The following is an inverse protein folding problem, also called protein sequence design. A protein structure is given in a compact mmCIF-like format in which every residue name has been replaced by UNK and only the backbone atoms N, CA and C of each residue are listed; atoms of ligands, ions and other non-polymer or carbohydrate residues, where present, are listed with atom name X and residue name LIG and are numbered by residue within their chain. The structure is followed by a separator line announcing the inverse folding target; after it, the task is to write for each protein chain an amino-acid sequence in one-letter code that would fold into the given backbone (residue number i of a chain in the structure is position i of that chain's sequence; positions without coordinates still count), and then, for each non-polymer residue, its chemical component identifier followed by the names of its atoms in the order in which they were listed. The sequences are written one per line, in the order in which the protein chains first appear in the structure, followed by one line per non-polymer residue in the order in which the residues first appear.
data_IF_351670439496
#
_entry.id   IF_351670439496
#
_cell.length_a   1.000
_cell.length_b   1.000
_cell.length_c   1.000
_cell.angle_alpha   90.00
_cell.angle_beta   90.00
_cell.angle_gamma   90.00
#
_symmetry.space_group_name_H-M   'P 1'
#
loop_
_entity.id
_entity.type
_entity.pdbx_description
1 polymer ?
#
# COMPACT_ATOMS: atom_id res chain seq x y z
N UNK A 1 3.53 -19.17 -21.28
CA UNK A 1 4.80 -18.97 -20.28
C UNK A 1 4.25 -18.41 -19.19
N UNK A 2 5.08 -18.20 -18.12
CA UNK A 2 4.53 -17.57 -17.07
C UNK A 2 4.08 -16.10 -17.07
N UNK A 3 2.40 -16.15 -16.70
CA UNK A 3 2.04 -14.80 -16.63
C UNK A 3 2.86 -13.69 -15.28
N UNK A 4 3.69 -12.61 -15.94
CA UNK A 4 3.76 -11.56 -15.23
C UNK A 4 2.57 -10.45 -14.73
N UNK A 5 3.02 -9.88 -14.17
CA UNK A 5 1.70 -8.69 -13.51
C UNK A 5 2.68 -7.60 -13.07
N UNK A 6 2.06 -6.28 -13.67
CA UNK A 6 3.46 -5.07 -13.17
C UNK A 6 2.24 -4.10 -12.30
N UNK A 7 2.83 -4.32 -11.34
CA UNK A 7 1.77 -2.82 -10.70
C UNK A 7 2.36 -1.52 -10.38
N UNK A 8 1.71 -0.48 -10.76
CA UNK A 8 2.52 0.94 -10.55
C UNK A 8 1.76 1.58 -9.74
N UNK A 9 2.23 2.11 -9.19
CA UNK A 9 1.78 2.67 -7.59
C UNK A 9 2.17 4.29 -7.66
N UNK A 10 1.49 4.85 -6.84
CA UNK A 10 1.85 6.35 -7.18
C UNK A 10 1.24 6.89 -5.35
N UNK A 11 1.92 7.54 -4.79
CA UNK A 11 1.76 7.92 -3.10
C UNK A 11 1.74 9.66 -2.71
N UNK A 12 1.16 10.14 -2.23
CA UNK A 12 1.00 11.82 -2.28
C UNK A 12 1.86 12.40 -1.54
N UNK A 13 2.84 11.32 -0.36
CA UNK A 13 3.90 11.49 0.48
C UNK A 13 5.08 11.29 -0.28
N UNK A 14 5.31 10.89 -1.42
CA UNK A 14 5.89 11.03 -2.04
C UNK A 14 5.92 11.06 -4.06
N UNK A 15 5.65 12.31 -3.93
CA UNK A 15 4.70 12.81 -5.17
C UNK A 15 5.58 12.47 -6.40
N UNK A 16 6.92 12.69 -6.53
CA UNK A 16 8.55 12.62 -7.36
C UNK A 16 8.31 10.98 -7.26
N UNK A 17 7.77 10.50 -6.79
CA UNK A 17 7.89 8.69 -6.88
C UNK A 17 7.23 7.67 -7.46
N UNK A 18 7.72 6.94 -8.76
CA UNK A 18 6.64 5.84 -8.90
C UNK A 18 6.90 4.44 -8.70
N UNK A 19 6.18 3.54 -8.09
CA UNK A 19 6.58 2.42 -7.28
C UNK A 19 5.90 1.43 -8.15
N UNK A 20 6.98 0.81 -8.68
CA UNK A 20 6.42 -0.29 -9.19
C UNK A 20 6.99 -1.77 -8.97
N UNK A 21 6.06 -3.11 -9.37
CA UNK A 21 6.41 -3.88 -8.30
C UNK A 21 5.86 -5.03 -9.37
N UNK A 22 6.55 -6.03 -9.79
CA UNK A 22 6.59 -7.23 -10.63
C UNK A 22 6.86 -8.43 -9.77
N UNK A 23 4.98 -8.95 -10.25
CA UNK A 23 5.10 -10.48 -9.52
C UNK A 23 5.51 -11.23 -10.89
N UNK A 24 6.38 -12.36 -10.68
CA UNK A 24 6.45 -13.23 -11.40
C UNK A 24 6.82 -14.80 -10.69
N UNK A 25 5.28 -14.93 -10.74
CA UNK A 25 5.09 -16.40 -9.55
C UNK A 25 5.79 -15.95 -8.24
N UNK A 26 6.77 -16.62 -7.80
CA UNK A 26 6.74 -16.29 -5.96
C UNK A 26 7.94 -15.23 -5.72
N UNK A 27 8.34 -14.39 -6.96
CA UNK A 27 9.16 -13.62 -6.89
C UNK A 27 8.41 -12.18 -6.70
N UNK A 28 9.06 -11.56 -6.58
CA UNK A 28 8.57 -10.10 -6.01
C UNK A 28 9.55 -8.91 -6.45
N UNK A 29 9.83 -8.25 -7.21
CA UNK A 29 10.77 -7.52 -7.47
C UNK A 29 10.62 -5.66 -7.27
N UNK A 30 10.52 -5.17 -6.66
CA UNK A 30 9.95 -3.64 -6.43
C UNK A 30 11.56 -2.58 -7.47
N UNK A 31 10.44 -2.03 -7.66
CA UNK A 31 11.29 -1.16 -8.32
C UNK A 31 11.14 0.87 -7.81
N UNK A 32 11.79 1.51 -7.97
CA UNK A 32 11.43 2.67 -7.39
C UNK A 32 11.62 4.04 -8.66
N UNK A 33 11.34 4.40 -9.13
CA UNK A 33 11.59 5.31 -10.21
C UNK A 33 10.92 6.37 -10.21
N UNK A 34 11.33 7.37 -11.24
CA UNK A 34 10.67 9.15 -11.33
C UNK A 34 9.07 8.94 -12.40
N UNK A 35 8.28 9.72 -12.31
CA UNK A 35 7.39 9.91 -13.11
C UNK A 35 7.34 9.83 -14.25
N UNK A 36 8.78 9.73 -15.23
CA UNK A 36 8.30 9.35 -16.33
C UNK A 36 8.72 7.76 -16.88
N UNK A 37 8.51 7.08 -15.25
CA UNK A 37 8.06 5.65 -15.90
C UNK A 37 6.65 5.56 -16.22
N UNK A 38 5.91 6.46 -16.51
CA UNK A 38 4.70 6.13 -16.78
C UNK A 38 4.42 6.39 -18.03
N UNK A 39 5.06 7.89 -18.52
CA UNK A 39 5.24 7.22 -19.72
C UNK A 39 5.93 6.27 -20.97
N UNK A 40 7.18 5.68 -19.81
CA UNK A 40 7.83 4.33 -20.44
C UNK A 40 6.66 3.31 -20.98
N UNK A 41 5.91 3.35 -19.32
CA UNK A 41 4.94 2.04 -19.44
C UNK A 41 3.84 2.32 -20.70
N UNK A 42 3.66 3.39 -20.96
CA UNK A 42 2.62 4.04 -22.34
C UNK A 42 3.71 3.59 -23.53
N UNK A 43 4.77 3.43 -23.43
CA UNK A 43 5.38 3.47 -24.64
C UNK A 43 5.39 1.81 -25.06
N UNK A 44 5.69 1.27 -23.94
CA UNK A 44 5.48 -0.35 -23.54
C UNK A 44 4.13 -1.24 -24.13
N UNK A 45 3.37 -0.47 -24.60
CA UNK A 45 1.80 -0.86 -24.84
C UNK A 45 2.21 -2.23 -25.77
N UNK A 46 3.12 -2.45 -26.61
CA UNK A 46 3.47 -3.80 -27.33
C UNK A 46 3.81 -4.96 -26.38
N UNK A 47 4.73 -5.14 -25.48
CA UNK A 47 5.00 -5.69 -24.10
C UNK A 47 3.67 -6.05 -23.44
N UNK A 48 3.53 -5.14 -22.81
CA UNK A 48 2.65 -5.07 -21.39
C UNK A 48 1.15 -4.45 -22.21
N UNK A 49 0.16 -5.50 -21.79
CA UNK A 49 -1.49 -5.41 -21.99
C UNK A 49 -2.23 -4.30 -20.51
N UNK A 50 -2.52 -3.51 -20.57
CA UNK A 50 -3.37 -2.90 -19.58
C UNK A 50 -4.51 -3.18 -19.47
N UNK A 51 -4.77 -4.18 -18.48
CA UNK A 51 -6.10 -4.99 -18.00
C UNK A 51 -6.47 -4.70 -17.00
N UNK A 52 -6.04 -3.81 -15.94
CA UNK A 52 -6.15 -3.52 -14.65
C UNK A 52 -6.98 -2.34 -14.65
N UNK A 53 -8.11 -2.37 -13.72
CA UNK A 53 -8.95 -1.35 -12.84
C UNK A 53 -8.41 -0.68 -12.14
N UNK A 54 -8.45 0.71 -12.29
CA UNK A 54 -7.80 1.57 -11.83
C UNK A 54 -8.31 1.61 -10.11
N UNK A 55 -7.42 1.50 -9.04
CA UNK A 55 -7.81 1.49 -7.89
C UNK A 55 -7.32 3.03 -7.28
N UNK A 56 -8.21 3.53 -6.29
CA UNK A 56 -7.51 4.51 -5.40
C UNK A 56 -8.19 4.72 -4.12
N UNK A 57 -7.15 4.99 -3.11
CA UNK A 57 -7.45 5.19 -1.96
C UNK A 57 -6.70 6.80 -1.87
N UNK A 58 -8.68 7.37 -1.05
CA UNK A 58 -8.46 8.92 -1.18
C UNK A 58 -9.27 9.12 -0.26
N UNK A 59 -8.71 10.61 1.02
CA UNK A 59 -9.40 10.70 1.80
C UNK A 59 -8.62 11.72 2.57
N UNK A 60 -8.70 12.37 4.29
CA UNK A 60 -7.86 13.33 5.00
C UNK A 60 -7.15 12.22 5.53
N UNK A 61 -6.18 13.27 5.82
CA UNK A 61 -4.75 13.76 6.76
C UNK A 61 -4.74 14.10 7.66
N UNK A 62 -4.47 13.63 8.63
CA UNK A 62 -4.68 14.31 10.61
C UNK A 62 -3.75 13.89 10.95
N UNK A 63 -3.51 15.12 11.47
CA UNK A 63 -2.18 15.07 12.47
C UNK A 63 -2.09 15.01 14.04
N UNK A 64 -1.83 14.14 15.03
CA UNK A 64 -2.07 14.39 16.69
C UNK A 64 -0.62 13.49 17.10
N UNK A 65 -0.62 14.77 17.61
CA UNK A 65 0.85 14.57 18.14
C UNK A 65 1.87 14.13 17.02
N UNK A 66 2.39 13.30 18.03
CA UNK A 66 3.37 12.40 16.93
C UNK A 66 3.24 11.36 15.84
N UNK A 67 1.47 11.10 16.08
CA UNK A 67 0.96 10.45 14.74
C UNK A 67 -0.12 11.07 13.60
N UNK A 68 0.52 10.01 12.55
CA UNK A 68 -0.29 10.77 11.63
C UNK A 68 -0.88 9.86 10.70
N UNK A 69 -2.48 10.29 10.60
CA UNK A 69 -3.52 9.24 10.34
C UNK A 69 -4.12 9.79 8.91
N UNK A 70 -4.19 8.35 8.17
CA UNK A 70 -5.42 9.07 7.22
C UNK A 70 -6.24 8.00 6.50
N UNK A 71 -7.47 8.57 6.62
CA UNK A 71 -8.52 8.16 6.15
C UNK A 71 -9.34 7.96 4.45
N UNK A 72 -8.87 6.58 3.79
CA UNK A 72 -8.63 6.36 2.43
C UNK A 72 -10.04 5.93 2.29
N UNK A 73 -10.58 6.50 1.52
CA UNK A 73 -12.07 5.68 0.99
C UNK A 73 -11.69 4.80 -0.25
N UNK A 74 -11.56 3.47 -0.29
CA UNK A 74 -10.96 2.89 -1.58
C UNK A 74 -11.97 2.62 -2.73
N UNK A 75 -11.83 3.01 -3.97
CA UNK A 75 -12.34 2.77 -5.07
C UNK A 75 -12.21 2.01 -5.72
N UNK A 76 -12.67 1.04 -7.08
CA UNK A 76 -12.25 0.32 -8.18
C UNK A 76 -13.32 0.68 -8.93
N UNK A 77 -12.53 1.25 -9.98
CA UNK A 77 -13.58 2.03 -11.18
C UNK A 77 -14.43 3.26 -10.57
N UNK A 78 -13.74 4.02 -9.76
CA UNK A 78 -15.09 4.66 -8.75
C UNK A 78 -16.20 4.25 -8.59
N UNK A 79 -16.31 2.99 -8.13
CA UNK A 79 -17.01 2.01 -7.45
C UNK A 79 -16.61 2.42 -5.76
N UNK A 80 -17.25 2.58 -4.72
CA UNK A 80 -16.60 2.56 -3.70
C UNK A 80 -16.75 0.71 -3.01
N UNK A 81 -15.65 0.69 -2.48
CA UNK A 81 -15.37 -1.06 -1.91
C UNK A 81 -15.40 -0.72 -0.42
N UNK A 82 -14.60 0.36 0.03
CA UNK A 82 -14.39 -0.02 1.68
C UNK A 82 -13.31 1.77 2.13
N UNK A 83 -13.01 1.67 4.05
CA UNK A 83 -12.50 2.62 4.18
C UNK A 83 -11.12 1.68 4.99
N UNK A 84 -9.80 2.23 4.41
CA UNK A 84 -8.59 2.10 4.95
C UNK A 84 -8.07 3.14 5.51
N UNK A 85 -7.19 2.74 6.81
CA UNK A 85 -7.03 3.71 7.94
C UNK A 85 -5.27 3.29 7.66
N UNK A 86 -4.54 4.32 7.54
CA UNK A 86 -3.26 4.15 7.87
C UNK A 86 -2.84 5.26 8.85
N UNK A 87 -1.98 4.83 9.88
CA UNK A 87 -1.65 5.42 11.03
C UNK A 87 0.04 4.95 10.72
N UNK A 88 0.92 5.94 11.10
CA UNK A 88 1.96 6.11 10.96
C UNK A 88 2.63 7.07 12.13
N UNK A 89 3.67 6.39 12.92
CA UNK A 89 4.21 6.91 14.17
C UNK A 89 5.48 7.79 14.19
N UNK A 90 5.57 8.85 13.52
CA UNK A 90 6.74 9.32 13.11
C UNK A 90 8.13 9.51 13.92
N UNK A 91 8.07 9.49 15.23
CA UNK A 91 9.30 9.50 16.08
C UNK A 91 10.25 8.13 15.62
N UNK A 92 9.71 7.31 15.08
CA UNK A 92 10.47 5.51 14.80
C UNK A 92 10.43 5.18 13.84
N UNK A 93 11.34 4.71 12.97
CA UNK A 93 10.96 4.15 11.88
C UNK A 93 11.65 2.52 11.89
N UNK A 94 11.47 1.56 12.68
CA UNK A 94 11.93 0.48 13.32
C UNK A 94 10.35 0.07 13.71
N UNK A 95 9.53 -0.54 13.09
CA UNK A 95 8.37 -1.45 12.93
C UNK A 95 8.37 -1.89 14.84
N UNK A 96 9.59 -2.93 14.76
CA UNK A 96 9.45 -3.21 16.53
C UNK A 96 9.11 -2.56 17.49
N UNK A 97 9.76 -1.44 17.51
CA UNK A 97 10.11 -0.52 18.50
C UNK A 97 8.91 0.05 18.72
N UNK A 98 7.67 0.24 17.61
CA UNK A 98 6.50 1.20 17.85
C UNK A 98 5.44 0.40 17.63
N UNK A 99 4.93 -0.90 17.28
CA UNK A 99 4.18 -1.33 16.89
C UNK A 99 3.09 -1.84 18.24
N UNK A 100 3.41 -1.62 19.48
CA UNK A 100 2.54 -1.88 20.38
C UNK A 100 1.88 -0.44 20.47
N UNK A 101 2.84 0.53 20.71
CA UNK A 101 2.31 1.78 20.81
C UNK A 101 1.28 2.38 19.66
N UNK A 102 1.74 2.19 18.64
CA UNK A 102 0.80 2.29 17.28
C UNK A 102 -0.46 1.29 17.33
N UNK A 103 -0.79 0.02 17.73
CA UNK A 103 -1.64 -1.04 17.78
C UNK A 103 -2.77 -0.08 19.30
N UNK A 104 -2.07 -0.06 20.69
CA UNK A 104 -2.82 0.87 21.42
C UNK A 104 -3.67 1.91 20.65
N UNK A 105 -2.68 2.55 20.14
CA UNK A 105 -3.44 4.07 19.55
C UNK A 105 -4.64 3.77 18.82
N UNK A 106 -4.21 2.60 17.59
CA UNK A 106 -5.50 2.10 17.01
C UNK A 106 -6.45 1.96 17.75
N UNK A 107 -6.42 0.72 18.41
CA UNK A 107 -7.51 0.09 19.58
C UNK A 107 -8.29 1.01 20.04
N UNK A 108 -7.68 1.92 20.98
CA UNK A 108 -8.16 3.37 21.08
C UNK A 108 -9.49 4.16 20.45
N UNK A 109 -9.57 4.35 18.88
CA UNK A 109 -10.67 4.46 18.07
C UNK A 109 -10.90 3.25 17.92
N UNK A 110 -10.44 2.40 17.43
CA UNK A 110 -11.66 1.36 16.51
C UNK A 110 -11.98 0.07 17.27
N UNK A 111 -11.58 -0.19 18.41
CA UNK A 111 -11.54 -1.02 19.79
C UNK A 111 -10.97 -2.57 18.97
N UNK A 112 -11.93 -3.36 19.17
CA UNK A 112 -11.50 -5.11 18.60
C UNK A 112 -11.65 -4.85 17.31
N UNK A 113 -12.03 -4.03 16.40
CA UNK A 113 -11.64 -4.19 14.98
C UNK A 113 -9.86 -4.35 14.63
N UNK A 114 -9.27 -3.79 16.01
CA UNK A 114 -7.89 -3.69 15.21
C UNK A 114 -7.09 -5.59 15.89
N UNK A 115 -6.35 -5.77 14.29
CA UNK A 115 -5.66 -7.18 14.70
C UNK A 115 -4.29 -7.07 16.22
N UNK A 116 -4.79 -7.99 17.12
CA UNK A 116 -3.16 -7.11 17.55
C UNK A 116 -1.61 -8.22 17.11
N UNK A 117 -1.94 -8.73 15.94
CA UNK A 117 -0.94 -9.07 14.78
C UNK A 117 -0.34 -8.26 14.28
N UNK A 118 0.74 -7.73 14.37
CA UNK A 118 1.55 -7.25 12.91
C UNK A 118 0.71 -7.48 11.94
N UNK A 119 1.02 -6.24 10.15
CA UNK A 119 0.48 -7.03 8.95
C UNK A 119 1.66 -7.91 8.50
N UNK A 120 1.37 -9.18 7.78
CA UNK A 120 1.87 -9.74 7.42
C UNK A 120 3.11 -9.38 6.39
N UNK A 121 2.99 -8.26 5.63
CA UNK A 121 4.37 -7.72 5.35
C UNK A 121 4.94 -7.71 6.05
N UNK A 122 4.91 -7.10 7.40
CA UNK A 122 5.94 -6.17 8.33
C UNK A 122 6.80 -7.62 9.67
N UNK A 123 5.64 -8.48 9.45
CA UNK A 123 6.25 -9.99 10.56
C UNK A 123 7.60 -10.45 9.90
N UNK A 124 8.06 -10.47 9.23
CA UNK A 124 9.54 -10.53 8.86
C UNK A 124 10.62 -9.49 8.75
N UNK A 125 10.19 -8.17 9.33
CA UNK A 125 10.76 -6.86 8.81
C UNK A 125 10.65 -6.36 9.87
N UNK A 126 10.03 -6.43 10.99
CA UNK A 126 9.89 -6.05 12.34
C UNK A 126 10.72 -4.75 12.88
N UNK A 127 12.17 -5.89 12.77
CA UNK A 127 13.69 -4.83 12.91
C UNK A 127 14.30 -4.44 12.13
N UNK A 128 14.01 -3.66 10.71
CA UNK A 128 14.16 -3.34 9.75
C UNK A 128 13.92 -1.70 9.65
N UNK A 129 14.62 -1.09 8.74
CA UNK A 129 14.59 0.46 8.56
C UNK A 129 13.14 0.30 7.72
N UNK A 130 12.23 0.86 8.25
CA UNK A 130 10.93 1.14 7.41
C UNK A 130 11.22 2.16 6.32
N UNK A 131 10.82 1.74 5.17
CA UNK A 131 10.79 2.73 3.94
C UNK A 131 9.33 3.09 3.39
N UNK A 132 9.21 3.80 2.86
CA UNK A 132 8.47 4.31 1.96
C UNK A 132 7.68 3.27 0.69
N UNK A 133 8.32 1.97 0.37
CA UNK A 133 8.36 1.06 -0.26
C UNK A 133 7.34 -0.14 0.63
N UNK A 134 7.31 -0.18 1.62
CA UNK A 134 7.08 -1.02 2.81
C UNK A 134 5.25 -0.51 2.97
N UNK A 135 4.85 0.76 2.94
CA UNK A 135 3.71 1.43 2.91
C UNK A 135 3.05 1.21 1.15
N UNK A 136 3.58 1.06 0.23
CA UNK A 136 3.34 0.84 -1.14
C UNK A 136 2.42 -1.12 -0.94
N UNK A 137 3.44 -1.83 -0.60
CA UNK A 137 3.48 -2.56 -0.91
C UNK A 137 1.90 -3.69 0.09
N UNK A 138 2.16 -3.16 1.85
CA UNK A 138 1.05 -3.04 2.46
C UNK A 138 -0.37 -2.62 1.49
N UNK A 139 -0.51 -1.38 1.07
CA UNK A 139 -1.53 -1.10 0.23
C UNK A 139 -1.96 -2.05 -1.20
N UNK A 140 -0.76 -2.44 -1.88
CA UNK A 140 -1.10 -3.60 -2.60
C UNK A 140 -1.80 -4.68 -2.04
N UNK A 141 -1.29 -5.42 -1.25
CA UNK A 141 -1.82 -6.12 -0.40
C UNK A 141 -2.96 -6.39 -0.05
N UNK A 142 -3.44 -4.86 0.24
CA UNK A 142 -5.12 -4.58 0.79
C UNK A 142 -5.93 -4.65 -0.90
N UNK A 143 -4.99 -3.76 -1.99
CA UNK A 143 -5.73 -3.86 -3.24
C UNK A 143 -6.26 -5.22 -3.21
N UNK A 144 -5.01 -5.99 -3.34
CA UNK A 144 -5.27 -7.63 -3.89
C UNK A 144 -6.42 -8.10 -3.12
N UNK A 145 -6.78 -8.08 -1.68
CA UNK A 145 -8.11 -8.43 -0.78
C UNK A 145 -9.53 -7.94 -1.32
N UNK A 146 -9.26 -6.52 -1.34
CA UNK A 146 -10.42 -6.21 -2.48
C UNK A 146 -11.10 -6.56 -3.73
N UNK A 147 -10.20 -6.81 -4.42
CA UNK A 147 -10.61 -7.29 -5.73
C UNK A 147 -10.93 -8.53 -5.42
N UNK A 148 -10.39 -9.29 -4.49
CA UNK A 148 -10.78 -11.13 -3.92
C UNK A 148 -12.30 -10.95 -3.63
N UNK A 149 -12.90 -10.22 -2.66
CA UNK A 149 -13.88 -9.81 -2.06
C UNK A 149 -15.12 -9.35 -3.05
N UNK A 150 -14.45 -8.91 -4.33
CA UNK A 150 -15.75 -8.39 -5.21
C UNK A 150 -16.02 -9.65 -6.39
N UNK A 151 -15.37 -10.68 -6.13
CA UNK A 151 -15.79 -12.04 -7.28
C UNK A 151 -14.79 -11.58 -8.39
N UNK A 152 -14.43 -10.30 -8.84
CA UNK A 152 -13.74 -9.67 -9.64
C UNK A 152 -12.20 -10.56 -9.84
N UNK A 153 -12.32 -12.35 -10.90
CA UNK A 153 -11.21 -12.88 -10.98
C UNK A 153 -11.29 -12.77 -12.33
#
# INVERSE_FOLDING_TARGET
GVQRTLHVLHNSEQPASAFAILESGNKVVPLIADGLFDLLMYKMSSVYTNKMQKMESKGPRFEIGDFCVKLGSVTINQNFKGVLVEVEYRPCVVPGSAWELMREFLQGFLGSTVSNQAPQYLQNRMNDIYQPLDTIQQYLEHFGQYRKATGVI
#
